data_IF_244378021745
#
_entry.id   IF_244378021745
#
_cell.length_a   1.000
_cell.length_b   1.000
_cell.length_c   1.000
_cell.angle_alpha   90.00
_cell.angle_beta   90.00
_cell.angle_gamma   90.00
#
_symmetry.space_group_name_H-M   'P 1'
#
loop_
_entity.id
_entity.type
_entity.pdbx_description
1 polymer ?
#
# COMPACT_ATOMS: atom_id res chain seq x y z
N UNK A 1 -23.83 44.86 1.88
CA UNK A 1 -23.84 44.12 3.02
C UNK A 1 -23.12 44.61 4.52
N UNK A 2 -24.12 44.68 5.20
CA UNK A 2 -23.73 45.25 6.59
C UNK A 2 -22.76 44.50 7.52
N UNK A 3 -21.78 44.24 7.61
CA UNK A 3 -21.28 42.66 8.26
C UNK A 3 -20.41 43.17 9.52
N UNK A 4 -20.61 44.80 9.73
CA UNK A 4 -20.33 45.23 10.73
C UNK A 4 -21.41 46.21 10.87
N UNK A 5 -21.72 45.77 12.60
CA UNK A 5 -22.48 47.00 12.62
C UNK A 5 -22.17 47.80 14.23
N UNK A 6 -22.01 49.06 14.44
CA UNK A 6 -21.28 49.64 15.49
C UNK A 6 -22.42 50.50 16.08
N UNK A 7 -21.77 50.77 17.65
CA UNK A 7 -22.51 51.53 18.82
C UNK A 7 -22.69 53.19 18.30
N UNK A 8 -22.97 53.72 19.16
CA UNK A 8 -23.28 54.99 19.02
C UNK A 8 -21.96 55.71 19.26
N UNK A 9 -20.72 55.16 19.60
CA UNK A 9 -19.50 55.39 19.96
C UNK A 9 -18.89 55.09 19.02
N UNK A 10 -18.71 54.45 18.32
CA UNK A 10 -17.96 53.72 17.21
C UNK A 10 -17.16 52.72 17.26
N UNK A 11 -17.92 51.24 18.42
CA UNK A 11 -16.85 50.48 18.92
C UNK A 11 -17.61 48.91 18.41
N UNK A 12 -16.82 47.82 18.38
CA UNK A 12 -17.58 46.98 17.77
C UNK A 12 -18.53 46.12 18.38
N UNK A 13 -19.99 45.83 18.09
CA UNK A 13 -20.85 45.68 19.06
C UNK A 13 -20.00 44.03 19.50
N UNK A 14 -20.97 43.23 20.73
CA UNK A 14 -20.64 42.02 21.05
C UNK A 14 -20.85 41.08 20.08
N UNK A 15 -22.16 40.62 19.05
CA UNK A 15 -23.19 40.43 17.99
C UNK A 15 -21.57 40.67 16.97
N UNK A 16 -21.01 41.61 16.63
CA UNK A 16 -20.11 41.91 15.39
C UNK A 16 -18.70 41.07 15.62
N UNK A 17 -18.25 40.95 17.25
CA UNK A 17 -17.36 40.37 17.29
C UNK A 17 -17.12 39.01 17.39
N UNK A 18 -18.58 38.48 17.46
CA UNK A 18 -18.91 36.92 17.70
C UNK A 18 -19.36 36.77 16.36
N UNK A 19 -19.79 37.36 15.35
CA UNK A 19 -19.21 36.87 14.16
C UNK A 19 -18.27 36.65 13.46
N UNK A 20 -17.38 37.99 13.82
CA UNK A 20 -15.80 37.89 13.26
C UNK A 20 -15.34 36.77 13.88
N UNK A 21 -15.06 36.07 14.66
CA UNK A 21 -14.69 35.26 15.45
C UNK A 21 -15.01 33.89 15.23
N UNK A 22 -16.53 33.93 14.87
CA UNK A 22 -16.86 32.78 13.92
C UNK A 22 -16.62 32.50 12.79
N UNK A 23 -16.72 33.62 12.03
CA UNK A 23 -16.01 33.25 10.63
C UNK A 23 -14.61 33.16 10.79
N UNK A 24 -13.91 33.39 11.10
CA UNK A 24 -12.39 33.22 11.52
C UNK A 24 -12.41 31.52 11.89
N UNK A 25 -12.54 31.20 12.87
CA UNK A 25 -12.53 29.78 13.10
C UNK A 25 -13.01 28.71 11.98
N UNK A 26 -14.57 29.18 11.24
CA UNK A 26 -14.98 28.37 10.18
C UNK A 26 -14.04 28.42 9.24
N UNK A 27 -13.28 29.72 8.71
CA UNK A 27 -12.13 30.00 7.61
C UNK A 27 -11.46 28.97 8.06
N UNK A 28 -10.48 28.95 9.18
CA UNK A 28 -9.27 28.40 9.30
C UNK A 28 -9.86 26.96 9.56
N UNK A 29 -10.90 26.33 10.21
CA UNK A 29 -11.57 25.23 9.88
C UNK A 29 -11.46 24.20 8.09
N UNK A 30 -12.23 25.51 7.50
CA UNK A 30 -12.06 24.64 5.79
C UNK A 30 -10.44 24.76 5.30
N UNK A 31 -9.42 25.72 5.98
CA UNK A 31 -8.21 25.28 5.54
C UNK A 31 -7.49 24.33 6.22
N UNK A 32 -7.64 24.06 7.51
CA UNK A 32 -7.14 22.75 7.66
C UNK A 32 -7.60 21.45 7.05
N UNK A 33 -9.09 21.62 6.31
CA UNK A 33 -9.61 20.39 5.54
C UNK A 33 -8.77 20.29 4.49
N UNK A 34 -8.48 21.21 4.00
CA UNK A 34 -8.09 21.77 2.37
C UNK A 34 -6.68 20.58 2.21
N UNK A 35 -5.67 21.17 3.54
CA UNK A 35 -4.15 20.85 3.78
C UNK A 35 -4.27 19.71 3.67
N UNK A 36 -5.30 19.40 4.74
CA UNK A 36 -4.70 17.74 5.53
C UNK A 36 -5.44 16.74 4.45
N UNK A 37 -6.37 17.46 3.52
CA UNK A 37 -7.12 16.78 2.55
C UNK A 37 -6.15 15.93 1.61
N UNK A 38 -5.26 16.64 1.21
CA UNK A 38 -4.46 16.91 0.14
C UNK A 38 -3.44 16.24 -0.06
N UNK A 39 -3.22 14.97 -0.50
CA UNK A 39 -2.16 13.88 -0.71
C UNK A 39 -1.53 13.89 -2.38
N UNK A 40 -0.16 13.08 -2.18
CA UNK A 40 0.46 12.80 -3.15
C UNK A 40 0.74 11.33 -3.30
N UNK A 41 0.53 10.69 -4.54
CA UNK A 41 0.86 9.55 -4.83
C UNK A 41 1.88 9.19 -6.39
N UNK A 42 2.71 8.75 -5.88
CA UNK A 42 3.85 8.75 -6.90
C UNK A 42 4.01 7.45 -7.90
N UNK A 43 4.33 8.24 -9.26
CA UNK A 43 4.74 7.57 -10.43
C UNK A 43 5.28 6.35 -9.94
N UNK A 44 3.85 4.93 -10.41
CA UNK A 44 4.36 3.51 -9.77
C UNK A 44 3.70 3.14 -8.51
N UNK A 45 3.08 3.91 -7.97
CA UNK A 45 2.08 3.59 -7.00
C UNK A 45 0.01 3.95 -7.42
N UNK A 46 -0.21 2.76 -6.57
CA UNK A 46 -1.49 3.26 -6.78
C UNK A 46 -2.27 3.45 -5.61
N UNK A 47 -3.47 4.22 -5.33
CA UNK A 47 -3.73 4.67 -3.85
C UNK A 47 -5.08 4.12 -3.62
N UNK A 48 -5.36 2.65 -2.57
CA UNK A 48 -6.54 2.19 -2.32
C UNK A 48 -6.85 3.34 -1.18
N UNK A 49 -8.03 3.76 -1.73
CA UNK A 49 -9.03 5.02 -0.47
C UNK A 49 -10.05 3.76 0.11
N UNK A 50 -10.12 3.80 1.19
CA UNK A 50 -11.40 2.97 1.99
C UNK A 50 -11.85 3.84 2.77
N UNK A 51 -13.09 3.91 3.02
CA UNK A 51 -14.20 4.80 3.75
C UNK A 51 -14.71 3.97 5.08
N UNK A 52 -14.34 4.43 5.92
CA UNK A 52 -14.70 3.91 7.35
C UNK A 52 -14.32 2.04 6.91
N UNK A 53 -13.48 1.71 6.51
CA UNK A 53 -12.86 0.34 6.26
C UNK A 53 -13.55 -0.31 5.38
N UNK A 54 -14.26 0.06 4.35
CA UNK A 54 -14.47 -0.22 2.75
C UNK A 54 -13.93 0.31 1.99
N UNK A 55 -13.59 -0.56 0.97
CA UNK A 55 -12.65 0.08 0.13
C UNK A 55 -13.70 0.89 -0.80
N UNK A 56 -13.31 2.16 -1.22
CA UNK A 56 -13.92 3.41 -2.12
C UNK A 56 -13.74 3.47 -2.94
N UNK A 57 -12.54 4.13 -3.59
CA UNK A 57 -12.09 4.26 -4.87
C UNK A 57 -10.36 4.10 -4.71
N UNK A 58 -10.10 3.78 -6.26
CA UNK A 58 -8.63 3.83 -6.44
C UNK A 58 -8.12 5.11 -6.88
N UNK A 59 -7.12 5.61 -6.59
CA UNK A 59 -6.78 7.02 -6.80
C UNK A 59 -5.03 6.98 -7.55
N UNK A 60 -5.03 7.18 -8.66
CA UNK A 60 -4.09 7.36 -9.59
C UNK A 60 -2.95 8.21 -8.93
N UNK A 61 -1.93 8.36 -9.89
CA UNK A 61 -0.64 8.99 -9.58
C UNK A 61 -0.85 10.68 -9.93
N UNK A 62 0.12 11.06 -9.02
CA UNK A 62 -0.47 12.68 -8.74
C UNK A 62 -1.27 13.48 -7.51
N UNK A 63 -1.82 14.07 -7.40
CA UNK A 63 -2.18 15.02 -6.61
C UNK A 63 -3.37 14.75 -6.15
N UNK A 64 -3.63 14.41 -5.53
CA UNK A 64 -5.62 13.74 -4.94
C UNK A 64 -5.87 14.02 -3.69
N UNK A 65 -7.16 13.92 -3.28
CA UNK A 65 -8.13 14.67 -2.29
C UNK A 65 -8.54 13.93 -1.34
N UNK A 66 -8.31 13.73 -0.42
CA UNK A 66 -9.26 12.90 0.35
C UNK A 66 -9.85 13.67 1.63
N UNK A 67 -10.53 13.24 2.54
CA UNK A 67 -11.88 13.64 3.07
C UNK A 67 -10.86 13.07 4.58
N UNK A 68 -10.34 14.11 5.58
CA UNK A 68 -9.88 14.13 6.57
C UNK A 68 -10.74 13.24 7.26
N UNK A 69 -10.31 12.07 8.62
CA UNK A 69 -11.03 11.62 9.47
C UNK A 69 -11.64 10.35 8.86
N UNK A 70 -11.96 10.15 7.72
CA UNK A 70 -13.50 9.29 7.35
C UNK A 70 -12.57 8.64 6.01
N UNK A 71 -11.77 9.01 5.68
CA UNK A 71 -11.23 8.67 4.56
C UNK A 71 -9.12 8.39 4.74
N UNK A 72 -8.74 6.79 4.24
CA UNK A 72 -7.18 6.64 4.41
C UNK A 72 -6.85 5.92 3.23
N UNK A 73 -5.90 6.45 2.97
CA UNK A 73 -5.38 6.56 1.80
C UNK A 73 -4.10 4.83 2.23
N UNK A 74 -4.11 3.67 1.61
CA UNK A 74 -2.98 2.91 1.42
C UNK A 74 -2.53 2.86 -0.12
N UNK A 75 -1.34 3.03 -0.28
CA UNK A 75 -0.39 2.91 -1.36
C UNK A 75 0.00 1.61 -1.44
N UNK A 76 0.03 1.35 -2.68
CA UNK A 76 0.56 0.28 -3.34
C UNK A 76 1.41 0.14 -4.28
N UNK A 77 2.73 0.05 -4.35
CA UNK A 77 3.87 -0.23 -5.23
C UNK A 77 2.97 -1.06 -6.12
N UNK A 78 3.25 -0.91 -7.78
CA UNK A 78 2.59 -1.56 -8.74
C UNK A 78 3.97 -1.76 -9.66
N UNK A 79 5.03 -1.15 -9.39
CA UNK A 79 6.92 -1.45 -9.91
C UNK A 79 6.89 -3.04 -9.86
N UNK A 80 7.84 -3.30 -10.58
CA UNK A 80 8.47 -4.48 -10.41
C UNK A 80 9.54 -4.37 -9.32
N UNK A 81 9.00 -5.80 -8.34
CA UNK A 81 9.85 -5.85 -6.89
C UNK A 81 10.21 -7.26 -6.96
N UNK A 82 11.56 -6.92 -6.03
CA UNK A 82 12.39 -8.68 -6.00
C UNK A 82 12.29 -8.52 -4.57
N UNK A 83 11.64 -10.19 -4.46
CA UNK A 83 11.52 -10.65 -2.95
C UNK A 83 13.15 -11.57 -2.94
N UNK A 84 13.35 -11.70 -2.11
CA UNK A 84 14.99 -12.59 -1.49
C UNK A 84 14.30 -13.70 -0.58
N UNK A 85 14.48 -14.80 -0.80
CA UNK A 85 14.06 -15.44 0.72
C UNK A 85 14.86 -16.69 1.07
N UNK A 86 15.25 -16.95 2.01
CA UNK A 86 16.52 -18.16 1.95
C UNK A 86 15.10 -19.30 2.68
N UNK A 87 15.09 -20.44 1.95
CA UNK A 87 14.63 -21.34 2.30
C UNK A 87 15.39 -22.73 2.90
N UNK A 88 14.69 -23.75 4.12
CA UNK A 88 15.25 -25.01 4.27
C UNK A 88 14.22 -25.63 3.39
N UNK A 89 14.97 -26.85 2.30
CA UNK A 89 13.95 -27.60 1.54
C UNK A 89 15.05 -28.87 1.68
N UNK A 90 14.11 -29.86 0.88
CA UNK A 90 14.65 -31.38 1.51
C UNK A 90 14.58 -31.68 -0.25
N UNK A 91 15.62 -32.38 -0.44
CA UNK A 91 16.10 -33.20 -1.84
C UNK A 91 15.55 -34.17 -1.98
N UNK A 92 15.20 -35.27 -3.20
CA UNK A 92 14.56 -36.77 -3.56
C UNK A 92 15.20 -37.88 -1.99
N UNK A 93 16.62 -37.23 -1.84
CA UNK A 93 17.79 -38.29 -1.01
C UNK A 93 17.12 -37.76 0.48
N UNK A 94 16.23 -36.86 0.38
CA UNK A 94 16.18 -36.53 2.00
C UNK A 94 17.15 -35.83 2.99
N UNK A 95 17.90 -34.80 2.30
CA UNK A 95 18.84 -34.26 2.49
C UNK A 95 18.53 -32.59 2.40
N UNK A 96 18.91 -32.17 3.55
CA UNK A 96 18.07 -30.66 3.89
C UNK A 96 19.09 -29.85 3.27
N UNK A 97 18.55 -28.75 2.30
CA UNK A 97 19.58 -28.14 1.41
C UNK A 97 19.03 -26.80 2.03
N UNK A 98 19.85 -25.61 2.51
CA UNK A 98 20.06 -24.17 2.55
C UNK A 98 19.60 -23.37 0.99
N UNK A 99 18.86 -23.22 0.28
CA UNK A 99 18.68 -22.42 -0.71
C UNK A 99 18.20 -21.22 -0.92
N UNK A 100 18.50 -19.98 -1.00
CA UNK A 100 18.06 -18.75 -1.64
C UNK A 100 17.75 -18.65 -2.76
N UNK A 101 16.68 -17.79 -3.40
CA UNK A 101 16.01 -17.47 -4.11
C UNK A 101 15.13 -16.83 -4.28
N UNK A 102 15.74 -15.52 -5.64
CA UNK A 102 15.24 -14.42 -5.71
C UNK A 102 13.90 -14.64 -6.71
N UNK A 103 13.02 -14.04 -6.67
CA UNK A 103 11.56 -13.69 -7.60
C UNK A 103 11.51 -11.91 -7.47
N UNK A 104 11.55 -12.25 -9.13
CA UNK A 104 10.95 -10.58 -9.75
C UNK A 104 8.97 -10.64 -9.28
N UNK A 105 8.60 -10.09 -8.90
CA UNK A 105 7.11 -10.05 -9.18
C UNK A 105 6.59 -8.23 -9.24
N UNK A 106 5.18 -8.02 -10.13
CA UNK A 106 4.66 -7.28 -10.16
C UNK A 106 2.85 -7.15 -9.63
N UNK A 107 2.61 -6.34 -8.93
CA UNK A 107 0.89 -6.33 -8.80
C UNK A 107 0.53 -5.53 -9.61
N UNK A 108 -0.49 -6.52 -10.55
CA UNK A 108 -1.20 -5.91 -11.39
C UNK A 108 -2.76 -5.49 -10.86
N UNK A 109 -2.90 -6.19 -10.07
CA UNK A 109 -4.33 -5.56 -9.57
C UNK A 109 -4.05 -5.32 -8.19
N UNK A 110 -4.06 -4.18 -8.09
CA UNK A 110 -3.71 -3.71 -6.50
C UNK A 110 -4.82 -3.80 -5.69
N UNK A 111 -6.25 -3.54 -6.21
CA UNK A 111 -7.66 -3.23 -5.59
C UNK A 111 -7.86 -4.75 -5.02
N UNK A 112 -7.67 -5.89 -5.72
CA UNK A 112 -7.96 -7.14 -5.48
C UNK A 112 -6.78 -7.79 -4.09
N UNK A 113 -5.21 -7.60 -4.35
CA UNK A 113 -4.16 -7.54 -3.33
C UNK A 113 -4.85 -6.95 -2.23
N UNK A 114 -5.17 -5.59 -2.12
CA UNK A 114 -5.41 -5.28 -0.98
C UNK A 114 -6.82 -5.25 -0.40
N UNK A 115 -7.93 -5.73 -0.77
CA UNK A 115 -9.06 -6.83 -0.36
C UNK A 115 -8.85 -8.07 0.45
N UNK A 116 -7.92 -8.76 0.27
CA UNK A 116 -7.40 -9.94 0.46
C UNK A 116 -6.06 -10.10 1.49
N UNK A 117 -5.11 -9.15 1.22
CA UNK A 117 -3.89 -8.86 1.82
C UNK A 117 -3.31 -7.81 2.47
N UNK A 118 -4.35 -6.48 2.37
CA UNK A 118 -3.75 -5.45 2.55
C UNK A 118 -2.50 -5.14 2.42
N UNK A 119 -1.49 -4.78 2.63
CA UNK A 119 0.12 -4.27 2.48
C UNK A 119 0.32 -5.24 2.66
N UNK A 120 0.52 -6.26 3.33
CA UNK A 120 1.33 -7.66 3.74
C UNK A 120 1.26 -8.62 2.40
N UNK A 121 0.33 -8.52 1.38
CA UNK A 121 0.78 -9.97 0.35
C UNK A 121 2.41 -9.98 0.03
N UNK A 122 3.02 -9.21 0.21
CA UNK A 122 4.42 -9.96 -0.04
C UNK A 122 4.83 -10.80 1.25
N UNK A 123 4.34 -11.05 2.12
CA UNK A 123 4.38 -12.13 4.08
C UNK A 123 3.79 -12.88 3.23
N UNK A 124 2.26 -12.89 3.22
CA UNK A 124 0.98 -13.27 3.18
C UNK A 124 0.64 -14.07 1.84
N UNK A 125 1.49 -13.71 1.00
CA UNK A 125 0.54 -14.50 -0.31
C UNK A 125 2.27 -14.76 -0.95
N UNK A 126 3.26 -13.85 -1.53
CA UNK A 126 4.45 -14.44 -2.32
C UNK A 126 5.33 -15.20 -1.48
N UNK A 127 5.66 -14.40 -0.74
CA UNK A 127 6.62 -16.04 0.61
C UNK A 127 6.39 -17.58 0.98
N UNK A 128 4.96 -17.42 1.37
CA UNK A 128 4.42 -18.73 1.45
C UNK A 128 4.71 -19.41 0.07
N UNK A 129 3.83 -19.14 -1.26
CA UNK A 129 3.53 -19.49 -1.96
C UNK A 129 5.07 -20.20 -2.97
N UNK A 130 5.81 -19.18 -3.15
CA UNK A 130 7.30 -19.60 -2.73
C UNK A 130 7.82 -20.79 -1.92
N UNK A 131 7.86 -21.08 -0.77
CA UNK A 131 8.22 -21.66 -0.14
C UNK A 131 7.43 -23.02 -0.79
N UNK A 132 6.76 -23.06 -1.11
CA UNK A 132 5.77 -24.41 -1.50
C UNK A 132 6.44 -24.55 -2.67
N UNK A 133 6.52 -23.65 -3.83
CA UNK A 133 6.63 -24.24 -5.09
C UNK A 133 8.50 -24.86 -5.22
N UNK A 134 8.86 -24.44 -4.09
CA UNK A 134 10.44 -24.51 -4.20
C UNK A 134 10.51 -25.60 -3.64
N UNK A 135 9.88 -25.87 -2.58
CA UNK A 135 10.20 -27.27 -1.65
C UNK A 135 9.54 -28.54 -2.74
N UNK A 136 8.04 -28.03 -3.64
CA UNK A 136 7.96 -29.28 -4.29
C UNK A 136 8.50 -29.63 -5.28
N UNK A 137 9.85 -28.59 -5.31
CA UNK A 137 10.00 -28.64 -6.72
C UNK A 137 11.66 -29.48 -6.55
N UNK A 138 12.49 -28.96 -5.45
CA UNK A 138 13.84 -29.57 -5.36
C UNK A 138 13.50 -31.09 -4.63
N UNK A 139 12.54 -31.76 -4.33
CA UNK A 139 11.71 -32.60 -3.61
C UNK A 139 12.32 -33.73 -5.11
N UNK A 140 12.25 -33.30 -6.13
CA UNK A 140 12.13 -33.80 -7.29
C UNK A 140 13.38 -34.07 -8.09
N UNK A 141 14.18 -33.47 -7.31
CA UNK A 141 16.02 -33.63 -7.69
C UNK A 141 17.02 -33.71 -6.05
N UNK A 142 18.02 -34.73 -6.77
CA UNK A 142 19.32 -35.33 -5.86
C UNK A 142 20.01 -34.03 -5.27
N UNK A 143 20.99 -34.04 -4.36
CA UNK A 143 21.30 -33.21 -4.28
C UNK A 143 22.68 -32.67 -5.03
N UNK A 144 22.92 -33.82 -5.87
CA UNK A 144 24.54 -33.57 -6.88
C UNK A 144 23.15 -32.88 -8.12
N UNK A 145 22.00 -33.38 -8.47
CA UNK A 145 21.21 -32.35 -9.68
C UNK A 145 20.79 -31.18 -9.00
N UNK A 146 20.81 -31.23 -7.92
CA UNK A 146 20.37 -29.65 -7.61
C UNK A 146 21.73 -28.43 -7.67
N UNK A 147 22.53 -29.27 -7.40
CA UNK A 147 24.02 -27.87 -7.78
C UNK A 147 24.05 -28.14 -9.28
N UNK A 148 23.90 -29.80 -10.26
CA UNK A 148 24.49 -29.62 -11.66
C UNK A 148 23.56 -28.79 -12.36
N UNK A 149 22.14 -29.00 -12.20
CA UNK A 149 20.99 -29.03 -12.87
C UNK A 149 20.47 -27.27 -12.29
N UNK A 150 21.23 -26.80 -11.95
CA UNK A 150 20.68 -25.52 -11.27
C UNK A 150 19.62 -25.04 -12.79
N UNK A 151 20.35 -23.92 -13.63
CA UNK A 151 19.55 -23.50 -14.65
C UNK A 151 18.04 -24.19 -14.79
N UNK A 152 18.22 -25.22 -15.31
CA UNK A 152 16.91 -26.22 -15.21
C UNK A 152 16.00 -26.21 -13.94
N UNK A 153 16.23 -26.04 -12.88
CA UNK A 153 15.83 -25.60 -11.80
C UNK A 153 15.09 -24.51 -11.39
N UNK A 154 15.98 -23.66 -12.33
CA UNK A 154 15.32 -22.12 -11.35
C UNK A 154 14.17 -22.23 -12.55
N UNK A 155 14.53 -22.92 -14.25
CA UNK A 155 13.01 -22.50 -14.73
C UNK A 155 12.15 -23.49 -14.65
N UNK A 156 11.93 -24.75 -13.53
CA UNK A 156 10.82 -25.39 -13.21
C UNK A 156 10.34 -24.73 -11.81
N UNK A 157 11.08 -23.67 -11.19
CA UNK A 157 10.60 -22.93 -9.93
C UNK A 157 9.33 -21.72 -11.00
N UNK A 158 10.20 -21.32 -12.00
CA UNK A 158 9.61 -20.41 -12.81
C UNK A 158 8.46 -20.95 -13.20
N UNK A 159 7.83 -21.91 -14.02
CA UNK A 159 7.20 -22.49 -14.39
C UNK A 159 5.60 -22.75 -13.82
N UNK A 160 6.15 -23.49 -12.38
CA UNK A 160 5.52 -23.73 -11.07
C UNK A 160 4.80 -22.59 -9.93
N UNK A 161 6.00 -21.38 -10.14
CA UNK A 161 4.98 -20.20 -9.32
C UNK A 161 3.77 -19.09 -10.11
#
# INVERSE_FOLDING_TARGET
>A
MKFLEKNEYGDLTLKSIVRLIGLGITGLGLLIILIAGTYTIKTGEIGIITKFGKVSRVAKEGINFKLPFIESVTKIETRDRILTGKYMVSSEDIQTVETEVSVQYRVINAMEIFKRFKDEYGNRLVNPRMAEVIQATTSNYTIEELVAKRQQLGQDIYKNL
#
